data_IF_962636765732
#
_entry.id   IF_962636765732
#
_cell.length_a   1.000
_cell.length_b   1.000
_cell.length_c   1.000
_cell.angle_alpha   90.00
_cell.angle_beta   90.00
_cell.angle_gamma   90.00
#
_symmetry.space_group_name_H-M   'P 1'
#
loop_
_entity.id
_entity.type
_entity.pdbx_description
1 polymer ?
#
# COMPACT_ATOMS: atom_id res chain seq x y z
N UNK A 1 -24.68 15.69 -2.52
CA UNK A 1 -26.17 15.06 -2.52
C UNK A 1 -25.85 13.77 -2.06
N UNK A 2 -26.84 13.40 -1.42
CA UNK A 2 -27.38 11.87 -1.71
C UNK A 2 -26.68 11.04 -2.60
N UNK A 3 -26.34 10.52 -2.66
CA UNK A 3 -25.77 9.11 -3.68
C UNK A 3 -27.04 8.29 -4.24
N UNK A 4 -27.71 8.25 -5.83
CA UNK A 4 -28.43 7.41 -5.29
C UNK A 4 -27.92 5.97 -5.45
N UNK A 5 -29.10 4.75 -5.22
CA UNK A 5 -28.39 3.30 -4.96
C UNK A 5 -27.83 2.79 -6.65
N UNK A 6 -28.33 3.62 -7.99
CA UNK A 6 -27.77 3.15 -9.09
C UNK A 6 -26.65 3.68 -9.20
N UNK A 7 -26.16 5.03 -8.99
CA UNK A 7 -24.59 5.51 -8.79
C UNK A 7 -23.79 4.45 -7.45
N UNK A 8 -24.12 4.28 -6.50
CA UNK A 8 -23.19 3.59 -6.09
C UNK A 8 -23.38 1.56 -6.42
N UNK A 9 -24.36 1.63 -7.19
CA UNK A 9 -24.31 -0.06 -7.53
C UNK A 9 -23.13 0.36 -8.95
N UNK A 10 -23.03 1.10 -9.92
CA UNK A 10 -22.15 1.46 -10.31
C UNK A 10 -20.70 1.67 -10.07
N UNK A 11 -20.37 2.38 -9.52
CA UNK A 11 -19.00 2.92 -8.40
C UNK A 11 -18.84 1.45 -7.81
N UNK A 12 -19.72 0.76 -7.30
CA UNK A 12 -18.99 -1.02 -6.89
C UNK A 12 -18.82 -1.54 -8.36
N UNK A 13 -19.30 -1.35 -9.13
CA UNK A 13 -18.97 -2.15 -10.23
C UNK A 13 -17.80 -1.97 -11.23
N UNK A 14 -17.42 -0.44 -11.31
CA UNK A 14 -16.14 0.31 -11.40
C UNK A 14 -15.00 -0.18 -10.53
N UNK A 15 -14.90 -0.43 -9.38
CA UNK A 15 -14.27 -0.84 -8.62
C UNK A 15 -13.75 -2.52 -8.72
N UNK A 16 -14.54 -3.42 -8.98
CA UNK A 16 -14.78 -4.48 -8.83
C UNK A 16 -13.90 -4.77 -10.35
N UNK A 17 -14.27 -4.01 -11.35
CA UNK A 17 -14.02 -4.11 -12.71
C UNK A 17 -12.07 -4.10 -12.82
N UNK A 18 -11.81 -2.64 -11.89
CA UNK A 18 -10.69 -2.36 -11.96
C UNK A 18 -9.68 -3.22 -10.76
N UNK A 19 -10.34 -3.93 -10.30
CA UNK A 19 -9.35 -5.48 -9.31
C UNK A 19 -9.44 -6.54 -10.45
N UNK A 20 -9.93 -6.35 -11.59
CA UNK A 20 -10.30 -7.66 -12.14
C UNK A 20 -11.08 -8.42 -11.76
N UNK A 21 -12.19 -8.53 -11.18
CA UNK A 21 -13.14 -9.42 -10.31
C UNK A 21 -14.24 -9.28 -11.19
N UNK A 22 -14.71 -10.99 -11.29
CA UNK A 22 -15.80 -11.54 -12.20
C UNK A 22 -16.86 -10.95 -10.56
N UNK A 23 -18.13 -11.23 -11.05
CA UNK A 23 -19.13 -11.35 -9.79
C UNK A 23 -19.69 -12.41 -9.16
N UNK A 24 -18.72 -13.44 -9.74
CA UNK A 24 -18.88 -14.61 -9.21
C UNK A 24 -17.86 -14.59 -8.32
N UNK A 25 -16.36 -14.30 -8.46
CA UNK A 25 -15.60 -13.69 -7.15
C UNK A 25 -16.34 -13.25 -6.16
N UNK A 26 -16.86 -12.15 -6.76
CA UNK A 26 -17.62 -10.97 -5.26
C UNK A 26 -18.57 -12.14 -4.76
N UNK A 27 -19.26 -12.82 -5.42
CA UNK A 27 -20.37 -13.72 -4.65
C UNK A 27 -19.86 -14.51 -3.88
N UNK A 28 -18.58 -14.91 -4.50
CA UNK A 28 -18.21 -16.18 -3.52
C UNK A 28 -18.02 -15.69 -2.56
N UNK A 29 -17.09 -14.35 -1.88
CA UNK A 29 -16.85 -13.66 -1.15
C UNK A 29 -17.54 -13.06 0.38
N UNK A 30 -19.14 -12.61 -0.51
CA UNK A 30 -19.86 -12.10 0.03
C UNK A 30 -20.82 -13.06 0.48
N UNK A 31 -20.67 -14.62 0.28
CA UNK A 31 -21.65 -15.88 0.64
C UNK A 31 -23.45 -15.32 -0.35
N UNK A 32 -23.38 -14.97 -1.22
CA UNK A 32 -24.51 -14.27 -2.53
C UNK A 32 -24.17 -15.19 -3.38
N UNK A 33 -25.87 -15.13 -3.89
CA UNK A 33 -25.25 -15.29 -5.75
C UNK A 33 -25.07 -14.37 -6.27
N UNK A 34 -24.47 -14.68 -7.94
CA UNK A 34 -23.92 -13.71 -8.69
C UNK A 34 -24.76 -13.43 -9.15
N UNK A 35 -26.34 -13.44 -9.37
CA UNK A 35 -27.28 -12.34 -9.61
C UNK A 35 -27.98 -11.80 -8.73
N UNK A 36 -27.41 -11.92 -7.28
CA UNK A 36 -27.18 -10.69 -6.01
C UNK A 36 -26.48 -9.59 -6.32
N UNK A 37 -25.62 -10.02 -6.42
CA UNK A 37 -24.28 -9.01 -7.13
C UNK A 37 -24.71 -8.13 -8.53
N UNK A 38 -25.58 -8.65 -9.11
CA UNK A 38 -25.79 -8.00 -10.74
C UNK A 38 -26.46 -7.35 -10.09
N UNK A 39 -28.02 -7.42 -9.36
CA UNK A 39 -28.48 -7.05 -8.90
C UNK A 39 -28.16 -5.29 -8.02
N UNK A 40 -27.24 -5.77 -7.30
CA UNK A 40 -26.41 -4.69 -6.35
C UNK A 40 -26.00 -3.47 -7.61
N UNK A 41 -25.03 -4.32 -8.79
CA UNK A 41 -24.62 -3.43 -9.26
C UNK A 41 -25.79 -2.88 -10.34
N UNK A 42 -26.83 -2.61 -10.66
CA UNK A 42 -27.47 -2.50 -11.14
C UNK A 42 -28.37 -1.30 -10.27
N UNK A 43 -28.51 -1.31 -8.73
CA UNK A 43 -29.12 -0.62 -8.17
C UNK A 43 -30.93 -1.06 -8.34
N UNK A 44 -30.81 -2.55 -8.36
CA UNK A 44 -32.06 -2.90 -8.41
C UNK A 44 -32.22 -3.75 -6.77
N UNK A 45 -31.41 -3.60 -6.17
CA UNK A 45 -30.94 -4.50 -5.11
C UNK A 45 -30.33 -2.82 -4.06
N UNK A 46 -30.94 -2.91 -3.04
CA UNK A 46 -30.09 -2.58 -1.64
C UNK A 46 -28.80 -3.13 -1.56
N UNK A 47 -27.95 -2.01 -1.20
CA UNK A 47 -26.38 -2.76 0.01
C UNK A 47 -26.68 -2.30 1.01
N UNK A 48 -26.53 -2.87 1.91
CA UNK A 48 -26.57 -2.98 3.16
C UNK A 48 -25.41 -2.35 3.91
N UNK A 49 -25.08 -2.02 4.99
CA UNK A 49 -23.47 -1.28 5.51
C UNK A 49 -22.55 -2.79 5.68
N UNK A 50 -23.02 -3.85 6.17
CA UNK A 50 -21.98 -4.89 6.28
C UNK A 50 -21.64 -5.54 4.77
N UNK A 51 -22.48 -5.29 3.89
CA UNK A 51 -22.01 -5.95 1.94
C UNK A 51 -21.32 -5.07 1.78
N UNK A 52 -21.71 -3.33 1.98
CA UNK A 52 -20.67 -2.32 1.83
C UNK A 52 -19.09 -2.49 2.11
N UNK A 53 -18.96 -2.65 3.51
CA UNK A 53 -17.74 -2.90 4.28
C UNK A 53 -17.09 -3.67 3.48
N UNK A 54 -17.64 -4.86 3.66
CA UNK A 54 -17.11 -6.45 3.04
C UNK A 54 -16.18 -5.92 1.34
N UNK A 55 -17.33 -5.17 0.28
CA UNK A 55 -16.85 -4.68 -0.57
C UNK A 55 -15.70 -3.91 -1.34
N UNK A 56 -15.49 -2.82 0.43
CA UNK A 56 -15.05 -1.67 0.34
C UNK A 56 -13.62 -2.58 0.66
N UNK A 57 -13.11 -3.48 1.40
CA UNK A 57 -12.33 -4.23 1.95
C UNK A 57 -12.04 -5.05 0.68
N UNK A 58 -12.56 -5.96 0.14
CA UNK A 58 -12.27 -6.44 -1.07
C UNK A 58 -11.73 -5.85 -2.26
N UNK A 59 -12.25 -4.71 -2.55
CA UNK A 59 -11.59 -3.73 -3.01
C UNK A 59 -10.67 -2.58 -3.15
N UNK A 60 -10.02 -3.11 -1.78
CA UNK A 60 -8.92 -2.52 -1.19
C UNK A 60 -8.92 -1.18 -0.84
N UNK A 61 -10.36 -0.25 -0.45
CA UNK A 61 -11.36 0.76 -0.91
C UNK A 61 -11.45 1.49 0.59
N UNK A 62 -11.72 2.68 0.63
CA UNK A 62 -12.29 3.11 2.11
C UNK A 62 -13.59 3.19 1.62
N UNK A 63 -14.84 3.05 2.53
CA UNK A 63 -16.18 3.38 2.39
C UNK A 63 -16.19 4.28 2.39
N UNK A 64 -15.95 5.56 2.56
CA UNK A 64 -15.87 7.13 2.51
C UNK A 64 -15.99 7.52 0.79
N UNK A 65 -15.59 6.33 0.12
CA UNK A 65 -14.85 6.76 -1.44
C UNK A 65 -15.90 6.59 -2.13
N UNK A 66 -16.78 5.38 -1.55
CA UNK A 66 -17.98 5.59 -1.95
C UNK A 66 -18.76 6.64 -2.22
N UNK A 67 -18.99 7.38 -1.60
CA UNK A 67 -19.89 8.55 -1.10
C UNK A 67 -19.35 10.03 -1.55
N UNK A 68 -18.27 9.83 -2.22
CA UNK A 68 -17.78 11.30 -2.99
C UNK A 68 -18.06 11.67 -3.78
N UNK A 69 -17.84 13.36 -4.13
CA UNK A 69 -19.16 14.27 -4.94
C UNK A 69 -17.93 13.24 -5.96
N UNK A 70 -16.37 13.20 -6.58
CA UNK A 70 -16.18 12.28 -7.56
C UNK A 70 -15.42 10.80 -6.99
N UNK A 71 -16.01 9.76 -7.74
CA UNK A 71 -15.17 9.01 -7.76
C UNK A 71 -14.15 8.27 -8.46
N UNK A 72 -13.39 8.35 -7.75
CA UNK A 72 -11.66 7.92 -8.98
C UNK A 72 -11.55 6.22 -9.00
N UNK A 73 -11.58 6.03 -9.96
CA UNK A 73 -11.61 4.26 -10.63
C UNK A 73 -10.10 3.79 -10.44
N UNK A 74 -9.37 4.69 -10.32
CA UNK A 74 -7.65 4.34 -9.66
C UNK A 74 -7.44 4.28 -8.54
N UNK A 75 -7.78 3.12 -7.96
CA UNK A 75 -7.25 3.05 -6.11
C UNK A 75 -5.79 2.31 -6.48
N UNK A 76 -4.91 2.72 -5.12
CA UNK A 76 -3.77 1.96 -5.13
C UNK A 76 -3.38 0.36 -5.37
N UNK A 77 -4.29 -0.09 -5.27
CA UNK A 77 -4.54 -1.65 -5.06
C UNK A 77 -4.59 -1.87 -6.69
N UNK A 78 -5.36 -0.71 -7.71
CA UNK A 78 -5.35 -1.12 -8.95
C UNK A 78 -4.24 -0.51 -9.66
N UNK A 79 -3.56 0.67 -9.23
CA UNK A 79 -2.58 1.08 -9.37
C UNK A 79 -1.25 -0.18 -9.39
N UNK A 80 -1.07 -0.79 -8.09
CA UNK A 80 -0.08 -1.83 -8.40
C UNK A 80 -0.86 -2.98 -8.89
N UNK A 81 -1.39 -3.87 -9.19
CA UNK A 81 -2.22 -4.55 -10.08
C UNK A 81 -1.53 -4.55 -11.50
N UNK A 82 -1.81 -2.94 -12.12
CA UNK A 82 -1.49 -2.88 -12.99
C UNK A 82 0.50 -2.77 -13.44
N UNK A 83 1.07 -2.66 -12.36
CA UNK A 83 2.02 -2.23 -12.66
C UNK A 83 3.21 -3.81 -12.02
N UNK A 84 2.52 -4.69 -11.31
CA UNK A 84 2.59 -6.24 -11.46
C UNK A 84 1.87 -7.04 -11.60
N UNK A 85 0.71 -7.16 -13.17
CA UNK A 85 0.12 -7.93 -13.42
C UNK A 85 0.15 -9.61 -12.75
N UNK A 86 1.51 -10.17 -12.50
CA UNK A 86 1.30 -11.15 -12.24
C UNK A 86 1.01 -11.69 -10.43
N UNK A 87 0.69 -10.54 -9.66
CA UNK A 87 0.43 -10.33 -8.27
C UNK A 87 -1.29 -10.68 -8.21
N UNK A 88 -1.93 -10.47 -9.47
CA UNK A 88 -3.23 -10.68 -9.01
C UNK A 88 -3.94 -12.27 -9.31
N UNK A 89 -2.81 -13.02 -9.65
CA UNK A 89 -3.09 -14.32 -9.21
C UNK A 89 -2.58 -15.30 -8.35
N UNK A 90 -1.67 -14.12 -7.52
CA UNK A 90 -1.12 -14.61 -6.22
C UNK A 90 -2.29 -14.29 -4.47
N UNK A 91 -3.35 -14.96 -4.74
CA UNK A 91 -4.29 -14.79 -3.83
C UNK A 91 -3.42 -14.24 -2.16
N UNK A 92 -2.79 -14.94 -2.01
CA UNK A 92 -2.07 -14.37 -0.63
C UNK A 92 -1.21 -13.20 -0.62
N UNK A 93 -0.77 -12.84 -2.05
CA UNK A 93 -0.36 -11.34 -1.76
C UNK A 93 -1.48 -10.08 -1.95
N UNK A 94 -2.14 -10.62 -2.57
CA UNK A 94 -3.24 -10.07 -3.16
C UNK A 94 -4.17 -9.49 -1.30
N UNK A 95 -4.36 -10.82 -1.02
CA UNK A 95 -4.82 -10.61 0.33
C UNK A 95 -3.94 -10.05 1.63
N UNK A 96 -2.83 -9.84 1.54
CA UNK A 96 -1.65 -9.05 1.86
C UNK A 96 -1.79 -7.68 1.98
N UNK A 97 -1.96 -7.39 0.62
CA UNK A 97 -1.72 -5.67 0.20
C UNK A 97 -2.98 -5.14 0.81
N UNK A 98 -4.33 -5.91 0.67
CA UNK A 98 -5.85 -5.84 1.26
C UNK A 98 -5.53 -5.24 3.12
N UNK A 99 -5.09 -6.11 3.27
CA UNK A 99 -5.09 -6.40 4.81
C UNK A 99 -3.82 -5.11 5.14
N UNK A 100 -2.60 -4.78 4.63
CA UNK A 100 -2.18 -3.45 4.68
C UNK A 100 -2.83 -2.37 4.75
N UNK A 101 -3.44 -1.72 3.26
CA UNK A 101 -4.51 -1.06 3.07
C UNK A 101 -5.26 -0.81 4.20
N UNK A 102 -6.31 -1.60 4.68
CA UNK A 102 -7.22 -2.14 5.48
C UNK A 102 -6.54 -1.72 7.27
N UNK A 103 -5.46 -1.60 7.51
CA UNK A 103 -4.75 -1.62 8.87
C UNK A 103 -4.60 0.13 8.76
N UNK A 104 -3.82 0.48 7.05
CA UNK A 104 -3.53 1.59 7.40
C UNK A 104 -4.61 2.62 7.20
N UNK A 105 -5.80 2.60 6.66
CA UNK A 105 -6.93 3.02 6.75
C UNK A 105 -6.98 3.40 8.44
N UNK A 106 -7.23 2.10 9.50
CA UNK A 106 -7.65 2.14 11.13
C UNK A 106 -6.92 2.99 11.65
N UNK A 107 -5.32 2.42 11.54
CA UNK A 107 -4.41 3.58 11.86
C UNK A 107 -4.98 5.43 11.90
N UNK A 108 -4.54 5.40 10.66
CA UNK A 108 -5.10 6.56 10.29
C UNK A 108 -6.86 7.42 10.53
N UNK A 109 -7.55 6.31 11.00
CA UNK A 109 -9.03 6.75 11.72
C UNK A 109 -9.03 7.33 13.19
N UNK A 110 -7.52 6.24 13.44
CA UNK A 110 -7.61 6.08 15.02
C UNK A 110 -7.13 7.55 15.03
N UNK A 111 -6.20 7.83 14.83
CA UNK A 111 -5.30 8.98 14.40
C UNK A 111 -6.54 9.91 14.95
N UNK A 112 -7.40 10.03 13.99
CA UNK A 112 -8.17 11.32 13.85
C UNK A 112 -9.21 11.38 14.76
N UNK A 113 -9.65 10.07 15.45
CA UNK A 113 -10.57 10.41 16.15
C UNK A 113 -10.06 10.50 17.65
N UNK A 114 -8.27 10.66 17.81
CA UNK A 114 -7.75 10.91 19.24
C UNK A 114 -7.69 12.26 19.08
N UNK A 115 -7.59 13.02 17.69
CA UNK A 115 -7.03 14.09 17.53
C UNK A 115 -5.84 14.68 17.57
N UNK A 116 -4.84 13.70 16.61
CA UNK A 116 -3.65 13.54 16.24
C UNK A 116 -3.92 13.61 14.86
N UNK A 117 -4.82 14.05 14.05
CA UNK A 117 -4.48 14.53 12.89
C UNK A 117 -4.22 16.15 12.97
N UNK A 118 -3.15 16.53 12.87
CA UNK A 118 -2.74 17.57 13.04
C UNK A 118 -1.67 18.10 14.17
N UNK A 119 -2.05 17.41 15.29
CA UNK A 119 -1.01 17.10 16.64
C UNK A 119 -0.22 15.82 16.30
N UNK A 120 0.63 15.63 16.39
CA UNK A 120 2.08 14.75 16.09
C UNK A 120 2.22 14.39 17.87
N UNK A 121 2.79 13.09 17.55
CA UNK A 121 3.46 12.37 18.60
C UNK A 121 4.86 13.28 17.55
N UNK A 122 5.13 12.74 16.55
CA UNK A 122 6.18 12.45 15.98
C UNK A 122 6.08 13.19 14.50
N UNK A 123 5.15 13.81 13.59
CA UNK A 123 4.83 14.01 12.17
C UNK A 123 5.05 15.78 12.47
N UNK A 124 5.94 16.27 11.31
CA UNK A 124 5.84 17.80 11.15
C UNK A 124 5.24 17.66 9.93
N UNK A 125 3.84 18.04 9.37
CA UNK A 125 3.04 17.93 7.94
C UNK A 125 2.43 17.25 7.68
N UNK A 126 1.64 17.42 6.17
CA UNK A 126 0.86 16.68 5.81
C UNK A 126 1.19 15.04 5.41
N UNK A 127 0.81 14.06 5.45
CA UNK A 127 1.49 12.59 5.74
C UNK A 127 2.80 12.06 4.79
N UNK A 128 2.67 13.17 3.99
CA UNK A 128 3.96 13.03 2.94
C UNK A 128 4.69 13.92 2.54
N UNK A 129 4.63 15.19 3.34
CA UNK A 129 5.53 16.46 3.68
C UNK A 129 6.63 16.58 4.57
N UNK A 130 5.96 15.48 5.09
CA UNK A 130 7.44 15.46 6.67
C UNK A 130 8.78 14.46 6.21
N UNK A 131 8.53 13.44 5.11
CA UNK A 131 9.31 11.98 4.57
C UNK A 131 10.39 12.78 4.17
N UNK A 132 11.74 12.24 4.27
CA UNK A 132 12.37 12.77 3.70
C UNK A 132 12.56 12.08 1.91
N UNK A 133 13.18 12.69 1.18
CA UNK A 133 13.06 12.04 -0.34
C UNK A 133 14.21 12.71 -1.26
N UNK A 134 14.91 11.80 -1.86
CA UNK A 134 16.41 11.96 -2.62
C UNK A 134 15.82 11.80 -4.32
N UNK A 135 14.96 12.62 -4.82
CA UNK A 135 14.68 12.24 -6.06
C UNK A 135 15.96 12.21 -7.05
N UNK A 136 16.59 11.16 -7.44
CA UNK A 136 17.62 10.96 -8.92
C UNK A 136 17.09 10.33 -10.12
N UNK A 137 17.92 10.69 -10.96
CA UNK A 137 17.84 10.31 -12.10
C UNK A 137 17.76 9.20 -12.27
N UNK A 138 16.92 7.80 -12.93
CA UNK A 138 16.55 6.61 -13.03
C UNK A 138 18.50 5.83 -13.55
N UNK A 139 19.35 5.17 -12.71
CA UNK A 139 20.31 4.35 -12.98
C UNK A 139 20.52 4.10 -14.10
N UNK A 140 21.67 4.32 -15.10
CA UNK A 140 21.69 3.49 -16.79
C UNK A 140 22.17 2.24 -16.47
N UNK A 141 22.93 1.87 -15.37
CA UNK A 141 23.97 0.76 -14.84
C UNK A 141 24.47 0.22 -13.16
N UNK A 142 24.36 -0.54 -12.82
CA UNK A 142 24.46 -1.45 -11.88
C UNK A 142 25.40 -0.92 -10.55
N UNK A 143 26.43 -0.10 -11.50
CA UNK A 143 27.18 0.46 -11.07
C UNK A 143 27.00 2.26 -10.38
N UNK A 144 26.02 2.33 -11.37
CA UNK A 144 25.28 3.99 -10.98
C UNK A 144 24.29 3.81 -10.01
N UNK A 145 23.75 2.66 -9.69
CA UNK A 145 22.55 1.78 -8.95
C UNK A 145 23.36 1.81 -7.52
N UNK A 146 24.16 1.06 -7.63
CA UNK A 146 25.02 1.19 -5.86
C UNK A 146 25.99 2.68 -5.99
N UNK A 147 25.92 3.63 -6.36
CA UNK A 147 26.66 4.18 -6.11
C UNK A 147 25.59 5.27 -5.95
N UNK A 148 24.38 5.51 -6.33
CA UNK A 148 23.46 6.57 -5.58
C UNK A 148 22.64 5.87 -4.64
N UNK A 149 22.36 4.33 -3.95
CA UNK A 149 22.04 3.89 -3.49
C UNK A 149 23.03 4.16 -1.97
N UNK A 150 24.41 3.83 -2.11
CA UNK A 150 25.84 4.10 -0.98
C UNK A 150 25.13 6.06 -0.44
N UNK A 151 25.38 6.59 -1.64
CA UNK A 151 25.68 7.82 -1.23
C UNK A 151 23.82 8.67 -0.55
N UNK A 152 22.86 7.98 -1.00
CA UNK A 152 21.45 7.96 -0.38
C UNK A 152 21.55 7.70 1.39
N UNK A 153 22.02 6.55 1.15
CA UNK A 153 22.29 5.93 2.57
C UNK A 153 23.26 6.64 3.65
N UNK A 154 24.24 6.95 3.01
CA UNK A 154 25.38 8.11 3.92
C UNK A 154 24.26 9.05 4.37
N UNK A 155 23.94 9.68 3.51
CA UNK A 155 22.85 11.45 3.63
C UNK A 155 21.61 11.38 5.06
N UNK A 156 20.93 9.84 4.21
CA UNK A 156 19.97 9.45 5.02
C UNK A 156 20.66 9.37 6.88
N UNK A 157 21.38 8.65 7.10
CA UNK A 157 22.40 8.16 8.20
C UNK A 157 22.76 9.50 8.45
N UNK A 158 23.12 10.48 8.00
CA UNK A 158 23.48 11.94 8.76
C UNK A 158 22.49 12.51 9.17
N UNK A 159 21.35 12.81 8.35
CA UNK A 159 20.04 13.08 8.57
C UNK A 159 19.39 12.56 9.92
N UNK A 160 19.56 11.42 10.32
CA UNK A 160 19.29 10.66 11.29
C UNK A 160 19.85 10.46 12.13
N UNK A 161 21.09 10.99 12.36
CA UNK A 161 22.11 11.27 13.33
C UNK A 161 22.22 9.27 13.86
N UNK A 162 22.47 8.61 13.06
CA UNK A 162 22.53 6.96 13.35
C UNK A 162 24.45 7.00 13.19
N UNK A 163 25.34 7.39 13.16
CA UNK A 163 26.80 7.65 12.85
C UNK A 163 27.08 6.23 11.96
N UNK A 164 27.42 5.45 12.18
CA UNK A 164 27.74 4.04 11.59
C UNK A 164 27.86 2.95 12.21
N UNK A 165 27.26 2.38 13.28
CA UNK A 165 26.54 1.83 14.53
C UNK A 165 25.59 1.18 13.17
N UNK A 166 25.82 -0.46 14.32
CA UNK A 166 24.37 -1.40 13.64
C UNK A 166 23.16 -1.26 13.62
N UNK A 167 22.05 -0.49 13.12
CA UNK A 167 20.55 0.10 13.54
C UNK A 167 20.18 -1.38 14.28
N UNK A 168 19.96 -0.33 15.87
CA UNK A 168 19.21 -1.61 16.85
C UNK A 168 17.68 -2.42 16.08
N UNK A 169 17.15 -1.28 16.09
CA UNK A 169 15.46 -1.28 15.94
C UNK A 169 15.35 -0.71 14.37
N UNK A 170 15.35 -0.96 13.24
CA UNK A 170 14.80 -0.38 12.27
C UNK A 170 13.76 -0.09 12.34
N UNK A 171 12.60 -0.79 12.59
CA UNK A 171 11.01 -0.25 12.40
C UNK A 171 11.02 0.86 13.08
N UNK A 172 11.29 0.91 14.52
CA UNK A 172 11.37 2.10 15.16
C UNK A 172 11.63 3.23 14.37
N UNK A 173 13.05 3.57 13.83
CA UNK A 173 13.92 4.44 13.17
C UNK A 173 12.92 4.55 12.01
N UNK A 174 12.33 3.63 11.33
CA UNK A 174 11.14 4.21 10.21
C UNK A 174 9.92 4.57 10.59
N UNK A 175 9.34 4.50 11.68
CA UNK A 175 7.76 4.30 12.18
C UNK A 175 8.25 6.53 12.91
N UNK A 176 9.15 6.54 13.11
CA UNK A 176 9.78 7.94 13.68
C UNK A 176 9.56 8.67 12.57
N UNK A 177 10.04 8.18 11.37
CA UNK A 177 9.96 9.30 10.16
C UNK A 177 8.54 9.10 9.15
N UNK A 178 7.32 8.57 9.94
CA UNK A 178 6.17 8.47 9.06
C UNK A 178 5.93 7.13 8.57
N UNK A 179 7.20 6.37 8.04
CA UNK A 179 6.72 5.16 7.34
C UNK A 179 6.36 3.63 8.54
N UNK A 180 4.94 3.18 8.26
CA UNK A 180 4.39 2.34 9.08
C UNK A 180 5.16 1.21 8.84
N UNK A 181 5.43 0.35 9.70
CA UNK A 181 6.08 -0.94 9.50
C UNK A 181 5.38 -2.34 9.31
N UNK A 182 4.97 -3.35 8.87
CA UNK A 182 4.76 -4.39 8.69
C UNK A 182 4.98 -5.42 8.23
N UNK A 183 4.88 -6.83 9.48
CA UNK A 183 5.54 -7.99 8.73
C UNK A 183 4.32 -8.97 8.33
N UNK A 184 4.31 -9.07 7.22
CA UNK A 184 3.36 -9.71 6.84
C UNK A 184 3.69 -11.01 5.83
N UNK A 185 2.88 -12.61 6.13
CA UNK A 185 3.20 -13.55 5.56
C UNK A 185 3.10 -13.21 4.01
N UNK A 186 3.74 -13.61 3.47
CA UNK A 186 4.20 -13.48 1.78
C UNK A 186 4.75 -14.77 1.42
N UNK A 187 4.79 -14.92 -0.02
CA UNK A 187 5.44 -15.86 -0.50
C UNK A 187 6.63 -15.57 -0.49
N UNK A 188 7.19 -16.88 -0.50
CA UNK A 188 8.57 -16.85 -0.34
C UNK A 188 9.81 -16.07 -1.53
N UNK A 189 9.54 -16.34 -2.68
CA UNK A 189 9.81 -15.10 -3.64
C UNK A 189 9.99 -13.49 -3.15
N UNK A 190 8.81 -13.16 -2.70
CA UNK A 190 8.52 -11.96 -2.19
C UNK A 190 9.14 -11.40 -1.15
N UNK A 191 9.78 -10.24 -1.06
CA UNK A 191 10.84 -10.25 0.54
C UNK A 191 10.37 -8.43 0.63
N UNK A 192 9.52 -7.96 0.30
CA UNK A 192 8.50 -6.92 0.64
C UNK A 192 7.79 -6.11 -0.33
N UNK A 193 7.31 -5.34 0.05
CA UNK A 193 6.94 -4.48 -0.68
C UNK A 193 6.56 -2.94 -0.22
N UNK A 194 6.27 -1.68 -1.12
CA UNK A 194 6.46 -0.20 -0.42
C UNK A 194 4.66 -0.13 -0.87
N UNK A 195 4.03 0.62 -0.37
CA UNK A 195 3.03 1.61 -0.51
C UNK A 195 2.70 3.09 0.11
N UNK A 196 2.59 3.78 -1.04
CA UNK A 196 2.37 5.34 -1.02
C UNK A 196 0.96 5.47 -1.06
N UNK A 197 0.05 5.74 -0.57
CA UNK A 197 -1.21 6.44 -0.22
C UNK A 197 -1.63 7.67 0.59
N UNK A 198 -2.20 8.62 -0.38
CA UNK A 198 -2.28 9.80 0.35
C UNK A 198 -3.56 9.91 1.13
N UNK A 199 -4.35 9.03 1.25
CA UNK A 199 -4.94 8.91 2.50
C UNK A 199 -4.61 8.09 3.22
N UNK A 200 -3.80 7.35 4.06
CA UNK A 200 -3.30 6.36 4.46
C UNK A 200 -1.68 6.68 4.86
N UNK A 201 -1.16 7.18 4.29
CA UNK A 201 0.13 7.12 4.81
C UNK A 201 1.02 6.55 3.60
N UNK A 202 2.53 6.20 4.41
CA UNK A 202 3.89 5.51 3.78
C UNK A 202 3.76 3.75 4.23
N UNK A 203 4.03 2.71 3.73
CA UNK A 203 3.94 1.48 4.45
C UNK A 203 5.16 0.90 3.87
N UNK A 204 5.94 0.25 4.74
CA UNK A 204 6.94 -0.69 3.91
C UNK A 204 6.82 -2.17 4.74
N UNK A 205 6.57 -2.96 4.17
CA UNK A 205 6.05 -4.18 4.09
C UNK A 205 7.26 -5.40 4.32
N UNK A 206 7.77 -5.93 5.19
CA UNK A 206 8.44 -7.40 5.13
C UNK A 206 7.95 -8.77 5.21
N UNK A 207 8.48 -9.17 4.52
CA UNK A 207 8.40 -10.84 4.45
C UNK A 207 8.56 -11.31 5.76
N UNK A 208 7.60 -11.89 6.83
CA UNK A 208 7.38 -12.74 8.01
C UNK A 208 8.06 -13.95 7.94
N UNK A 209 8.08 -15.08 6.79
CA UNK A 209 8.94 -16.21 6.97
C UNK A 209 10.24 -16.07 6.77
N UNK A 210 10.87 -14.97 6.69
CA UNK A 210 12.02 -14.89 6.62
C UNK A 210 13.02 -14.52 7.87
N UNK A 211 14.36 -15.02 7.59
CA UNK A 211 14.89 -15.04 9.20
C UNK A 211 14.96 -13.26 9.39
N UNK A 212 15.44 -13.27 10.96
CA UNK A 212 15.10 -11.76 11.30
C UNK A 212 16.28 -10.84 10.67
N UNK A 213 17.47 -11.37 10.13
CA UNK A 213 17.72 -10.46 9.70
C UNK A 213 18.00 -10.18 7.81
N UNK A 214 17.01 -11.05 7.29
CA UNK A 214 16.71 -10.75 5.87
C UNK A 214 15.23 -9.63 6.06
N UNK A 215 14.71 -9.93 6.78
CA UNK A 215 13.72 -8.88 7.50
C UNK A 215 14.28 -7.74 7.34
N UNK A 216 15.28 -7.45 8.41
CA UNK A 216 15.81 -6.20 8.84
C UNK A 216 16.49 -5.56 7.33
N UNK A 217 17.16 -6.62 6.39
CA UNK A 217 17.58 -5.95 5.04
C UNK A 217 16.64 -5.53 4.01
N UNK A 218 15.52 -6.27 4.27
CA UNK A 218 13.80 -5.77 3.20
C UNK A 218 13.29 -4.92 3.59
N UNK A 219 12.98 -4.62 5.14
CA UNK A 219 13.13 -2.94 5.71
C UNK A 219 13.77 -1.76 5.51
N UNK A 220 14.89 -2.52 5.39
CA UNK A 220 15.85 -0.85 4.68
C UNK A 220 15.44 -0.77 3.05
N UNK A 221 15.53 -2.00 2.60
CA UNK A 221 15.24 -2.12 1.16
C UNK A 221 14.15 -1.45 0.91
N UNK A 222 12.67 -1.56 1.16
CA UNK A 222 11.44 -0.93 0.89
C UNK A 222 11.66 0.63 1.42
N UNK A 223 12.48 0.80 2.12
CA UNK A 223 12.55 2.33 2.93
C UNK A 223 13.47 3.03 2.25
N UNK A 224 14.52 2.41 1.48
CA UNK A 224 14.94 3.01 0.14
C UNK A 224 14.03 3.11 -0.93
N UNK A 225 13.02 2.91 -1.03
CA UNK A 225 11.81 2.87 -2.24
C UNK A 225 11.12 4.00 -1.81
N UNK A 226 10.76 4.40 -0.45
CA UNK A 226 10.41 5.14 -0.20
C UNK A 226 11.10 6.44 -0.46
N UNK A 227 12.72 6.72 0.23
CA UNK A 227 13.65 7.89 -0.41
C UNK A 227 13.74 8.22 -2.19
N UNK A 228 13.71 7.16 -2.66
CA UNK A 228 14.47 7.36 -3.98
C UNK A 228 13.09 7.04 -5.16
N UNK A 229 12.26 6.47 -4.78
CA UNK A 229 11.09 6.14 -5.51
C UNK A 229 9.45 6.57 -5.38
N UNK A 230 9.54 7.50 -4.47
CA UNK A 230 8.47 8.22 -4.13
C UNK A 230 7.67 8.68 -5.54
N UNK A 231 7.79 9.54 -6.52
CA UNK A 231 6.78 8.92 -7.82
C UNK A 231 5.67 7.66 -8.12
N UNK A 232 6.45 6.58 -7.39
CA UNK A 232 5.26 5.09 -7.38
C UNK A 232 4.57 5.18 -6.39
N UNK A 233 3.33 4.82 -6.78
CA UNK A 233 2.18 4.73 -5.74
C UNK A 233 2.72 3.29 -4.81
N UNK A 234 3.50 2.27 -4.97
CA UNK A 234 4.11 0.93 -4.90
C UNK A 234 5.07 0.35 -5.47
N UNK A 235 5.44 -0.54 -4.61
CA UNK A 235 6.92 -1.01 -5.40
C UNK A 235 6.77 -2.53 -4.75
N UNK A 236 7.40 -3.80 -5.21
CA UNK A 236 7.34 -5.44 -4.90
C UNK A 236 8.87 -5.55 -5.12
N UNK A 237 9.53 -5.92 -4.01
CA UNK A 237 10.87 -6.32 -4.37
C UNK A 237 10.56 -7.94 -4.26
N UNK A 238 10.94 -8.84 -5.25
CA UNK A 238 11.31 -9.92 -6.05
C UNK A 238 12.75 -10.70 -5.79
N UNK A 239 12.96 -11.58 -5.44
CA UNK A 239 13.93 -12.49 -5.56
C UNK A 239 14.63 -12.57 -6.98
N UNK A 240 13.52 -12.79 -7.72
CA UNK A 240 13.72 -12.86 -9.41
C UNK A 240 14.14 -11.43 -9.80
N UNK A 241 13.80 -10.21 -9.80
CA UNK A 241 13.88 -8.78 -10.06
C UNK A 241 15.43 -8.38 -9.26
N UNK A 242 16.02 -9.06 -8.29
CA UNK A 242 17.15 -8.38 -7.98
C UNK A 242 18.21 -7.96 -9.02
N UNK A 243 18.21 -7.93 -9.97
CA UNK A 243 19.38 -7.36 -11.16
C UNK A 243 18.48 -6.75 -11.75
N UNK A 244 17.48 -5.97 -11.91
CA UNK A 244 16.97 -4.67 -12.12
C UNK A 244 17.20 -3.55 -11.24
N UNK A 245 17.32 -2.27 -11.76
CA UNK A 245 18.31 -0.89 -11.55
C UNK A 245 17.50 -0.52 -9.99
N UNK A 246 16.24 -1.01 -10.09
CA UNK A 246 16.08 -0.23 -8.73
C UNK A 246 15.91 -1.01 -7.74
N UNK A 247 16.43 -2.33 -7.75
CA UNK A 247 15.96 -3.37 -6.71
C UNK A 247 18.03 -3.73 -6.52
N UNK A 248 18.92 -2.67 -6.67
CA UNK A 248 20.33 -3.03 -6.52
C UNK A 248 20.91 -1.92 -5.84
#
# INVERSE_FOLDING_TARGET
>A
MPISQKELGRRLRAAREACRMTQDDVARHLQVSRSTVAQMELGNRGITGLELDRLAYLFGRDIREFFTETFNEEDVLVVLFRAHPDVIEQEEVVEALRRCLALGREVTSLDRLLGLDGSPPHYVGSPQEGIAAYPLPTPRSKWEAVSQGARVSEEERRRLGLGIAPLVDIGDILEAQGVHTILAYLPEDISGFTLSEASVGIFVVANRHHLYLRQRFSFAHEYAHVLLDRGRRGTISRSSARDELIEV
#
